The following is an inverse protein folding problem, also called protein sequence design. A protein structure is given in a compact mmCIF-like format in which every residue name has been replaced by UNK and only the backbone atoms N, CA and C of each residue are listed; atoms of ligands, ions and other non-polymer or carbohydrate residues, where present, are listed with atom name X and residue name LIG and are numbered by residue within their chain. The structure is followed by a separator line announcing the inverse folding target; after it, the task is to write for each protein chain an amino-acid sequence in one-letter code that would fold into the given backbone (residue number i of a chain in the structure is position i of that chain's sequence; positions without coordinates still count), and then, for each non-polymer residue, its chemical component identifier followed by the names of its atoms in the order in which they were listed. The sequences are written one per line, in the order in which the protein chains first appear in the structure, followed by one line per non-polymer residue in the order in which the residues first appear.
data_IF_398372592970
#
_entry.id   IF_398372592970
#
_cell.length_a   1.000
_cell.length_b   1.000
_cell.length_c   1.000
_cell.angle_alpha   90.00
_cell.angle_beta   90.00
_cell.angle_gamma   90.00
#
_symmetry.space_group_name_H-M   'P 1'
#
loop_
_entity.id
_entity.type
_entity.pdbx_description
1 polymer ?
#
# COMPACT_ATOMS: atom_id res chain seq x y z
N UNK A 1 17.10 9.26 -15.57
CA UNK A 1 16.08 9.75 -14.60
C UNK A 1 15.35 10.90 -14.90
N UNK A 2 14.02 10.59 -14.84
CA UNK A 2 13.79 11.95 -15.30
C UNK A 2 13.30 12.77 -14.34
N UNK A 3 13.11 14.07 -14.26
CA UNK A 3 13.40 15.18 -13.13
C UNK A 3 11.34 15.36 -13.09
N UNK A 4 10.82 15.26 -11.98
CA UNK A 4 9.51 15.23 -11.72
C UNK A 4 9.34 16.47 -10.80
N UNK A 5 8.38 17.37 -11.17
CA UNK A 5 8.22 18.87 -9.82
C UNK A 5 6.97 18.53 -9.89
N UNK A 6 6.58 18.20 -8.07
CA UNK A 6 5.69 17.70 -7.55
C UNK A 6 5.62 19.19 -6.95
N UNK A 7 4.12 19.99 -6.89
CA UNK A 7 3.93 21.23 -5.83
C UNK A 7 3.00 20.71 -4.73
N UNK A 8 3.38 20.78 -3.67
CA UNK A 8 3.28 20.98 -2.09
C UNK A 8 2.33 22.82 -1.76
N UNK A 9 1.49 22.31 -1.24
CA UNK A 9 0.86 23.20 -0.05
C UNK A 9 1.53 23.45 0.87
N UNK A 10 1.68 24.53 1.71
CA UNK A 10 2.27 24.91 3.07
C UNK A 10 2.44 23.74 4.49
N UNK A 11 1.10 23.12 4.35
CA UNK A 11 0.53 22.23 5.77
C UNK A 11 1.53 20.96 4.69
N UNK A 12 1.32 20.41 3.64
CA UNK A 12 1.82 19.30 3.10
C UNK A 12 3.61 19.13 3.11
N UNK A 13 4.28 20.42 2.90
CA UNK A 13 5.68 20.49 3.14
C UNK A 13 5.72 20.60 4.90
N UNK A 14 4.83 20.82 5.46
CA UNK A 14 5.48 20.47 6.97
C UNK A 14 5.20 18.91 7.22
N UNK A 15 4.07 18.03 6.85
CA UNK A 15 3.85 16.45 7.09
C UNK A 15 5.17 16.29 6.27
N UNK A 16 5.34 16.29 4.85
CA UNK A 16 6.70 15.69 4.24
C UNK A 16 8.40 16.04 4.64
N UNK A 17 8.16 17.08 5.73
CA UNK A 17 9.36 17.35 6.31
C UNK A 17 9.67 16.82 7.68
N UNK A 18 8.35 16.54 8.33
CA UNK A 18 8.04 15.78 9.58
C UNK A 18 8.57 14.00 9.13
N UNK A 19 8.03 14.15 8.17
CA UNK A 19 8.50 12.49 7.49
C UNK A 19 10.00 12.32 7.38
N UNK A 20 10.56 13.20 6.97
CA UNK A 20 11.78 13.02 6.28
C UNK A 20 12.86 13.21 7.22
N UNK A 21 12.57 14.08 8.44
CA UNK A 21 13.08 13.96 9.67
C UNK A 21 12.66 13.20 10.65
N UNK A 22 11.65 12.23 10.64
CA UNK A 22 10.96 10.90 11.45
C UNK A 22 12.04 9.76 11.11
N UNK A 23 12.00 9.45 9.51
CA UNK A 23 12.58 8.40 8.65
C UNK A 23 14.13 8.66 8.55
N UNK A 24 14.53 9.84 8.39
CA UNK A 24 15.87 10.14 8.68
C UNK A 24 16.25 9.61 6.40
N UNK A 25 15.24 10.18 5.66
CA UNK A 25 14.99 10.05 4.61
C UNK A 25 14.47 11.15 3.65
N UNK A 26 15.40 11.01 2.41
CA UNK A 26 15.27 12.00 1.71
C UNK A 26 13.75 12.02 1.05
N UNK A 27 13.05 13.52 1.18
CA UNK A 27 12.06 13.37 0.54
C UNK A 27 11.12 12.66 -0.86
N UNK A 28 12.07 13.15 -1.83
CA UNK A 28 11.80 11.71 -3.11
C UNK A 28 11.98 10.55 -2.82
N UNK A 29 12.61 9.76 -1.82
CA UNK A 29 12.71 8.48 -1.63
C UNK A 29 11.24 8.19 -0.74
N UNK A 30 10.85 9.12 -0.09
CA UNK A 30 9.64 9.14 0.71
C UNK A 30 8.71 9.05 -0.30
N UNK A 31 8.28 9.94 -1.10
CA UNK A 31 7.16 9.69 -2.55
C UNK A 31 7.31 8.96 -3.14
N UNK A 32 8.26 8.14 -3.53
CA UNK A 32 8.52 7.05 -4.28
C UNK A 32 8.10 5.74 -3.72
N UNK A 33 8.38 5.39 -1.89
CA UNK A 33 7.92 4.76 -1.39
C UNK A 33 6.03 4.92 -0.73
N UNK A 34 5.68 5.80 -1.14
CA UNK A 34 4.21 5.98 -0.40
C UNK A 34 3.89 5.87 -2.36
N UNK A 35 4.44 5.85 -3.21
CA UNK A 35 3.61 5.58 -4.66
C UNK A 35 3.75 3.97 -4.49
N UNK A 36 4.64 3.26 -3.94
CA UNK A 36 4.28 1.81 -4.16
C UNK A 36 3.29 1.26 -3.33
N UNK A 37 3.79 2.05 -1.77
CA UNK A 37 2.48 1.68 -0.72
C UNK A 37 0.96 1.66 -1.41
N UNK A 38 0.72 3.07 -2.23
CA UNK A 38 -0.32 3.44 -3.13
C UNK A 38 -0.88 2.04 -4.22
N UNK A 39 -0.19 1.94 -4.42
CA UNK A 39 -0.36 0.60 -5.61
C UNK A 39 -0.49 -0.30 -5.41
N UNK A 40 0.16 -1.13 -4.18
CA UNK A 40 0.18 -2.28 -3.57
C UNK A 40 -1.03 -2.11 -2.76
N UNK A 41 -1.99 -1.10 -2.41
CA UNK A 41 -3.23 -0.90 -1.82
C UNK A 41 -4.10 -1.45 -2.66
N UNK A 42 -4.17 -0.69 -4.29
CA UNK A 42 -5.20 -0.98 -5.02
C UNK A 42 -5.01 -2.06 -5.57
N UNK A 43 -3.87 -3.14 -5.46
CA UNK A 43 -3.84 -4.95 -6.02
C UNK A 43 -4.34 -5.67 -4.94
N UNK A 44 -4.48 -5.26 -3.85
CA UNK A 44 -4.74 -5.79 -2.33
C UNK A 44 -5.96 -5.97 -2.35
N UNK A 45 -6.67 -4.60 -2.67
CA UNK A 45 -8.18 -4.44 -2.67
C UNK A 45 -8.97 -4.85 -3.80
N UNK A 46 -8.10 -5.05 -5.08
CA UNK A 46 -9.18 -5.74 -6.04
C UNK A 46 -9.04 -7.13 -5.70
N UNK A 47 -8.13 -7.53 -5.23
CA UNK A 47 -8.06 -9.17 -4.89
C UNK A 47 -8.99 -9.67 -3.84
N UNK A 48 -9.39 -8.58 -2.48
CA UNK A 48 -10.47 -8.53 -1.52
C UNK A 48 -11.72 -8.39 -2.45
N UNK A 49 -11.99 -7.45 -3.22
CA UNK A 49 -12.91 -7.72 -4.46
C UNK A 49 -13.51 -9.14 -5.07
N UNK A 50 -11.74 -9.84 -5.73
CA UNK A 50 -12.58 -10.41 -6.24
C UNK A 50 -12.87 -12.17 -5.17
N UNK A 51 -12.12 -12.18 -4.17
CA UNK A 51 -12.74 -12.63 -3.24
C UNK A 51 -14.04 -12.93 -2.99
N UNK A 52 -14.48 -11.64 -2.88
CA UNK A 52 -15.58 -11.39 -2.22
C UNK A 52 -17.09 -11.42 -3.28
N UNK A 53 -16.60 -11.35 -4.56
CA UNK A 53 -17.39 -12.18 -5.44
C UNK A 53 -17.43 -13.51 -5.86
N UNK A 54 -15.94 -14.35 -5.37
CA UNK A 54 -16.08 -15.67 -5.37
C UNK A 54 -17.05 -16.17 -4.36
N UNK A 55 -17.08 -15.14 -3.24
CA UNK A 55 -17.69 -16.18 -2.08
C UNK A 55 -19.45 -16.12 -1.96
N UNK A 56 -19.56 -14.49 -2.34
CA UNK A 56 -21.03 -14.31 -3.14
C UNK A 56 -21.56 -15.61 -3.79
N UNK A 57 -21.02 -15.85 -4.72
CA UNK A 57 -21.20 -17.27 -5.65
C UNK A 57 -21.32 -18.57 -4.94
N UNK A 58 -20.77 -18.76 -4.02
CA UNK A 58 -20.46 -19.67 -3.08
C UNK A 58 -19.50 -20.66 -3.13
N UNK A 59 -18.15 -20.17 -3.96
CA UNK A 59 -17.05 -20.72 -4.81
C UNK A 59 -15.59 -20.79 -3.96
N UNK A 60 -15.62 -20.51 -2.52
CA UNK A 60 -14.71 -20.23 -2.05
C UNK A 60 -14.60 -21.16 -1.01
N UNK A 61 -13.54 -21.61 -0.34
CA UNK A 61 -13.19 -22.82 0.76
C UNK A 61 -12.27 -22.27 1.73
N UNK A 62 -12.47 -22.34 3.14
CA UNK A 62 -11.73 -21.95 3.87
C UNK A 62 -10.80 -23.41 4.45
N UNK A 63 -9.44 -22.92 4.50
CA UNK A 63 -8.15 -24.25 5.42
C UNK A 63 -8.69 -23.84 6.87
N UNK A 64 -8.45 -24.90 7.79
CA UNK A 64 -8.24 -24.43 9.35
C UNK A 64 -6.51 -24.23 9.50
N UNK A 65 -6.69 -23.06 10.92
CA UNK A 65 -5.18 -23.21 11.11
C UNK A 65 -4.19 -24.47 11.56
N UNK A 66 -5.32 -25.81 11.62
CA UNK A 66 -4.75 -26.86 12.07
C UNK A 66 -4.39 -27.27 10.76
N UNK A 67 -4.72 -27.02 9.66
CA UNK A 67 -4.44 -28.27 8.38
C UNK A 67 -2.77 -27.10 7.34
N UNK A 68 -2.78 -25.76 7.78
CA UNK A 68 -1.94 -24.87 7.84
C UNK A 68 -0.50 -24.87 8.22
N UNK A 69 -0.64 -25.71 9.40
CA UNK A 69 0.50 -25.99 10.71
C UNK A 69 0.71 -27.23 10.64
N UNK A 70 -0.02 -28.48 10.05
CA UNK A 70 -0.08 -29.63 9.98
C UNK A 70 1.41 -30.13 8.83
N UNK A 71 1.79 -29.12 7.87
CA UNK A 71 2.61 -29.25 6.69
C UNK A 71 4.33 -29.13 6.86
#
# INVERSE_FOLDING_TARGET
MGVISVRFNKDEEKILKKLSDHFHEDKSTLIKKSLIELYENVLDLNEIKKFEAKEKKGKVSFSSAEKILMN
#
